data_IF_888550516076
#
_entry.id   IF_888550516076
#
_cell.length_a   1.000
_cell.length_b   1.000
_cell.length_c   1.000
_cell.angle_alpha   90.00
_cell.angle_beta   90.00
_cell.angle_gamma   90.00
#
_symmetry.space_group_name_H-M   'P 1'
#
loop_
_entity.id
_entity.type
_entity.pdbx_description
1 polymer ?
#
# COMPACT_ATOMS: atom_id res chain seq x y z
N UNK A 1 44.67 -32.12 6.79
CA UNK A 1 44.34 -31.25 7.73
C UNK A 1 43.49 -29.64 6.77
N UNK A 2 42.77 -29.83 6.26
CA UNK A 2 42.75 -28.42 5.22
C UNK A 2 41.20 -28.12 5.55
N UNK A 3 41.19 -27.66 6.75
CA UNK A 3 39.42 -26.86 7.00
C UNK A 3 39.61 -25.27 7.58
N UNK A 4 40.04 -24.28 6.25
CA UNK A 4 39.74 -23.10 6.37
C UNK A 4 38.68 -22.54 5.18
N UNK A 5 38.22 -23.45 4.22
CA UNK A 5 37.86 -22.39 3.33
C UNK A 5 36.15 -22.47 3.41
N UNK A 6 35.53 -23.51 4.55
CA UNK A 6 33.99 -23.54 4.57
C UNK A 6 34.01 -22.10 5.27
N UNK A 7 34.48 -21.57 6.00
CA UNK A 7 34.11 -20.79 7.22
C UNK A 7 33.89 -19.27 6.85
N UNK A 8 34.68 -19.14 5.63
CA UNK A 8 34.69 -17.74 4.70
C UNK A 8 33.48 -17.80 4.26
N UNK A 9 32.92 -18.84 3.38
CA UNK A 9 31.91 -18.79 2.74
C UNK A 9 30.49 -18.82 3.28
N UNK A 10 30.70 -19.40 4.47
CA UNK A 10 29.54 -19.62 5.54
C UNK A 10 29.22 -18.43 6.41
N UNK A 11 30.43 -18.11 6.52
CA UNK A 11 30.25 -16.26 6.84
C UNK A 11 29.86 -15.06 6.19
N UNK A 12 30.15 -15.13 4.87
CA UNK A 12 29.36 -14.78 3.61
C UNK A 12 28.25 -15.02 3.55
N UNK A 13 27.66 -16.11 3.64
CA UNK A 13 26.00 -16.37 3.42
C UNK A 13 25.58 -16.16 4.59
N UNK A 14 25.82 -16.16 5.94
CA UNK A 14 25.38 -15.78 6.85
C UNK A 14 25.58 -14.26 7.01
N UNK A 15 26.64 -13.41 6.36
CA UNK A 15 26.43 -12.17 6.69
C UNK A 15 25.29 -11.16 5.38
N UNK A 16 25.62 -12.00 4.22
CA UNK A 16 24.72 -11.79 3.43
C UNK A 16 23.26 -12.27 3.74
N UNK A 17 23.14 -12.95 4.15
CA UNK A 17 21.43 -13.29 4.63
C UNK A 17 20.80 -12.18 6.04
N UNK A 18 21.78 -11.90 6.90
CA UNK A 18 21.65 -10.92 7.94
C UNK A 18 21.46 -9.48 6.26
N UNK A 19 21.81 -9.34 5.65
CA UNK A 19 22.10 -7.91 4.71
C UNK A 19 20.86 -8.08 3.98
N UNK A 20 20.40 -9.12 3.37
CA UNK A 20 18.90 -9.38 2.71
C UNK A 20 18.11 -9.44 3.51
N UNK A 21 18.11 -10.04 4.83
CA UNK A 21 16.78 -9.66 5.82
C UNK A 21 16.67 -8.51 5.48
N UNK A 22 17.62 -7.63 6.14
CA UNK A 22 17.51 -6.15 6.43
C UNK A 22 16.90 -5.43 5.40
N UNK A 23 17.24 -5.74 4.04
CA UNK A 23 16.88 -5.01 3.23
C UNK A 23 15.31 -5.83 2.64
N UNK A 24 15.47 -6.87 2.92
CA UNK A 24 13.52 -7.19 3.13
C UNK A 24 12.79 -7.02 3.79
N UNK A 25 13.22 -6.44 4.95
CA UNK A 25 12.77 -5.44 6.22
C UNK A 25 12.51 -4.39 5.75
N UNK A 26 13.38 -3.39 4.96
CA UNK A 26 13.22 -2.27 4.60
C UNK A 26 12.55 -2.08 3.23
N UNK A 27 12.16 -2.99 2.24
CA UNK A 27 11.15 -3.13 1.43
C UNK A 27 9.80 -3.35 1.99
N UNK A 28 9.55 -4.00 3.12
CA UNK A 28 8.43 -3.79 3.18
C UNK A 28 7.50 -2.56 4.02
N UNK A 29 8.58 -2.18 4.83
CA UNK A 29 8.32 -1.20 5.56
C UNK A 29 7.78 0.16 4.52
N UNK A 30 8.84 0.32 3.52
CA UNK A 30 8.41 1.19 2.45
C UNK A 30 6.84 0.57 2.12
N UNK A 31 6.91 -0.63 1.78
CA UNK A 31 5.51 -1.15 0.49
C UNK A 31 4.23 -0.53 1.87
N UNK A 32 4.38 -0.61 3.20
CA UNK A 32 3.51 -0.68 4.09
C UNK A 32 3.18 1.23 4.05
N UNK A 33 4.40 1.66 4.06
CA UNK A 33 4.09 3.44 3.64
C UNK A 33 3.38 3.73 2.10
N UNK A 34 3.54 3.34 1.83
CA UNK A 34 3.09 3.26 0.43
C UNK A 34 1.93 3.09 0.22
N UNK A 35 1.63 2.00 0.94
CA UNK A 35 0.06 1.83 0.81
C UNK A 35 -1.13 2.21 1.79
N UNK A 36 -0.22 3.02 2.76
CA UNK A 36 -0.57 3.36 4.13
C UNK A 36 -1.08 5.11 3.58
N UNK A 37 -0.12 5.54 2.43
CA UNK A 37 -0.62 6.86 2.16
C UNK A 37 -1.61 6.72 0.81
N UNK A 38 -1.87 5.70 0.09
CA UNK A 38 -2.44 5.57 -0.74
C UNK A 38 -3.96 4.79 -0.25
N UNK A 39 -3.86 5.09 1.13
CA UNK A 39 -5.29 4.88 1.90
C UNK A 39 -6.03 6.41 2.54
N UNK A 40 -5.24 7.43 1.59
CA UNK A 40 -6.10 8.50 1.96
C UNK A 40 -7.19 9.02 1.04
N UNK A 41 -8.56 8.83 1.55
CA UNK A 41 -9.19 9.43 0.74
C UNK A 41 -9.18 10.83 -0.20
N UNK A 42 -8.58 11.58 0.08
CA UNK A 42 -7.72 13.16 0.10
C UNK A 42 -6.89 12.47 -1.29
N UNK A 43 -6.28 11.41 -1.36
CA UNK A 43 -5.31 11.25 -2.30
C UNK A 43 -6.45 10.60 -3.44
N UNK A 44 -6.93 9.79 -3.11
CA UNK A 44 -7.94 8.96 -3.91
C UNK A 44 -8.94 10.23 -4.79
N UNK A 45 -9.24 10.79 -4.15
CA UNK A 45 -9.74 12.31 -4.96
C UNK A 45 -9.22 12.73 -5.99
N UNK A 46 -8.47 13.32 -5.91
CA UNK A 46 -7.43 13.45 -6.40
C UNK A 46 -6.51 12.68 -7.59
N UNK A 47 -6.75 11.43 -7.54
CA UNK A 47 -5.48 10.92 -8.13
C UNK A 47 -6.57 9.66 -8.93
N UNK A 48 -7.80 8.85 -8.57
CA UNK A 48 -8.37 8.07 -8.97
C UNK A 48 -9.09 8.45 -10.07
N UNK A 49 -10.12 9.80 -10.13
CA UNK A 49 -10.50 10.15 -11.82
C UNK A 49 -9.73 10.44 -12.63
N UNK A 50 -8.32 10.38 -12.72
CA UNK A 50 -7.10 10.22 -13.80
C UNK A 50 -6.60 9.43 -14.09
N UNK A 51 -6.64 8.43 -13.71
CA UNK A 51 -6.49 7.25 -13.80
C UNK A 51 -7.40 6.34 -14.89
N UNK A 52 -6.64 5.25 -15.21
CA UNK A 52 -7.88 4.14 -16.43
C UNK A 52 -8.39 2.97 -15.19
N UNK A 53 -9.30 2.52 -15.32
CA UNK A 53 -10.22 1.61 -14.53
C UNK A 53 -9.20 0.58 -14.20
N UNK A 54 -8.19 0.21 -14.96
CA UNK A 54 -7.24 -1.27 -14.79
C UNK A 54 -6.24 -0.46 -13.89
N UNK A 55 -5.63 0.62 -13.66
CA UNK A 55 -4.80 0.99 -12.83
C UNK A 55 -5.60 1.13 -11.12
N UNK A 56 -6.57 2.09 -11.19
CA UNK A 56 -7.29 1.64 -10.28
C UNK A 56 -7.51 0.92 -9.56
N UNK A 57 -7.79 -0.64 -10.56
CA UNK A 57 -8.25 -1.83 -9.67
C UNK A 57 -6.92 -2.43 -9.18
N UNK A 58 -5.75 -2.28 -10.13
CA UNK A 58 -4.21 -2.57 -9.23
C UNK A 58 -4.13 -1.99 -7.87
N UNK A 59 -4.42 -0.68 -7.68
CA UNK A 59 -4.30 -0.04 -6.29
C UNK A 59 -5.12 -0.62 -5.26
N UNK A 60 -6.81 -0.87 -5.70
CA UNK A 60 -7.51 -1.60 -5.03
C UNK A 60 -7.15 -2.80 -3.89
N UNK A 61 -6.80 -3.62 -5.20
CA UNK A 61 -5.81 -4.79 -4.71
C UNK A 61 -4.83 -4.59 -4.13
N UNK A 62 -4.01 -4.08 -4.18
CA UNK A 62 -2.69 -3.64 -3.28
C UNK A 62 -3.27 -2.97 -1.77
N UNK A 63 -4.27 -2.01 -1.90
CA UNK A 63 -5.31 -1.73 -0.50
C UNK A 63 -5.57 -2.77 0.26
N UNK A 64 -6.58 -3.77 -0.41
CA UNK A 64 -7.55 -4.76 -0.29
C UNK A 64 -5.98 -6.03 0.41
N UNK A 65 -4.67 -5.97 0.20
CA UNK A 65 -3.55 -7.03 0.80
C UNK A 65 -3.13 -6.43 1.67
N UNK A 66 -2.82 -5.05 1.79
CA UNK A 66 -2.41 -3.96 3.13
C UNK A 66 -3.43 -4.51 3.75
N UNK A 67 -4.96 -4.72 3.81
CA UNK A 67 -5.78 -4.90 5.14
C UNK A 67 -6.73 -3.37 5.20
N UNK A 68 -6.52 -2.04 4.12
CA UNK A 68 -7.06 -1.05 3.93
C UNK A 68 -8.46 -0.83 3.05
N UNK A 69 -9.23 -2.37 3.46
CA UNK A 69 -10.49 -2.34 3.08
C UNK A 69 -11.42 -1.46 2.52
N UNK A 70 -11.62 0.09 3.79
CA UNK A 70 -12.63 1.06 3.82
C UNK A 70 -11.78 1.92 2.45
N UNK A 71 -9.91 2.21 2.33
CA UNK A 71 -9.78 2.54 1.52
C UNK A 71 -10.05 1.94 -0.32
N UNK A 72 -10.41 0.55 -0.23
CA UNK A 72 -10.83 0.21 -1.52
C UNK A 72 -12.27 0.82 -2.05
N UNK A 73 -13.28 0.91 -1.09
CA UNK A 73 -14.20 1.88 -1.83
C UNK A 73 -14.04 2.45 -1.93
N UNK A 74 -13.08 3.95 -1.36
CA UNK A 74 -13.03 4.61 -2.04
C UNK A 74 -12.43 4.73 -3.35
N UNK A 75 -11.46 4.64 -3.25
CA UNK A 75 -10.60 4.31 -4.75
C UNK A 75 -11.80 3.93 -5.63
N UNK A 76 -12.46 2.71 -5.95
CA UNK A 76 -13.58 2.32 -6.66
C UNK A 76 -14.66 3.39 -6.96
N UNK A 77 -15.14 3.69 -5.90
CA UNK A 77 -16.46 5.07 -6.03
C UNK A 77 -16.03 6.14 -6.87
N UNK A 78 -15.34 6.55 -6.17
CA UNK A 78 -14.22 7.92 -6.42
C UNK A 78 -14.21 7.98 -8.44
N UNK A 79 -13.27 6.71 -8.58
CA UNK A 79 -13.41 6.99 -10.09
C UNK A 79 -14.26 6.43 -10.77
N UNK A 80 -15.38 5.74 -10.41
CA UNK A 80 -16.77 4.84 -11.14
C UNK A 80 -17.33 6.21 -11.33
N UNK A 81 -17.56 7.63 -10.14
CA UNK A 81 -18.06 8.66 -10.83
C UNK A 81 -17.20 9.92 -11.58
N UNK A 82 -15.74 9.32 -12.02
CA UNK A 82 -15.18 10.27 -12.80
C UNK A 82 -14.67 11.88 -12.50
N UNK A 83 -15.07 11.55 -11.37
CA UNK A 83 -14.76 13.15 -10.84
C UNK A 83 -15.75 14.37 -10.41
N UNK A 84 -17.24 13.58 -10.83
CA UNK A 84 -18.57 14.14 -10.31
C UNK A 84 -18.69 14.23 -8.75
N UNK A 85 -18.07 14.90 -8.24
CA UNK A 85 -18.00 14.95 -6.91
C UNK A 85 -18.87 15.26 -6.08
N UNK A 86 -19.79 16.62 -6.82
CA UNK A 86 -20.93 16.93 -5.78
C UNK A 86 -21.88 16.15 -4.91
N UNK A 87 -21.84 14.77 -5.50
CA UNK A 87 -22.69 14.20 -4.36
C UNK A 87 -21.54 13.33 -3.40
N UNK A 88 -20.54 13.30 -3.71
CA UNK A 88 -19.60 12.96 -2.82
C UNK A 88 -19.51 13.34 -1.77
N UNK A 89 -19.03 14.87 -2.05
CA UNK A 89 -18.80 16.10 -0.97
C UNK A 89 -20.11 16.19 0.09
N UNK A 90 -20.76 15.57 -0.06
CA UNK A 90 -21.89 15.57 0.86
C UNK A 90 -22.20 14.16 2.24
N UNK A 91 -20.99 12.99 1.11
CA UNK A 91 -21.30 11.88 1.94
C UNK A 91 -19.28 11.87 2.71
N UNK A 92 -18.50 12.30 2.26
CA UNK A 92 -17.11 12.85 2.42
C UNK A 92 -17.61 12.86 4.19
N UNK A 93 -17.79 14.09 4.58
CA UNK A 93 -18.12 14.91 5.75
C UNK A 93 -18.67 13.76 6.95
N UNK A 94 -19.20 12.76 6.54
CA UNK A 94 -19.83 11.69 7.08
C UNK A 94 -18.73 10.51 7.32
N UNK A 95 -17.84 10.43 6.47
CA UNK A 95 -16.58 9.52 6.62
C UNK A 95 -15.54 9.88 7.21
N UNK A 96 -15.58 11.31 7.03
CA UNK A 96 -14.21 12.23 8.25
C UNK A 96 -14.44 12.53 10.01
N UNK A 97 -15.53 12.51 9.82
CA UNK A 97 -16.31 12.66 11.02
C UNK A 97 -16.53 12.01 11.94
N UNK A 98 -15.83 10.55 12.41
CA UNK A 98 -16.02 9.45 13.01
C UNK A 98 -17.41 8.71 12.43
N UNK A 99 -16.64 7.60 11.70
CA UNK A 99 -17.92 6.52 11.49
C UNK A 99 -18.04 5.33 13.41
N UNK A 100 -18.88 5.77 13.64
CA UNK A 100 -18.81 5.05 15.21
C UNK A 100 -19.13 3.30 14.88
N UNK A 101 -18.91 2.78 14.08
CA UNK A 101 -18.80 1.00 13.25
C UNK A 101 -17.59 0.87 13.32
N UNK A 102 -16.12 1.52 13.04
CA UNK A 102 -14.86 0.91 12.93
C UNK A 102 -14.31 1.60 14.20
#
# INVERSE_FOLDING_TARGET
MTEPENTEAVTAYLAADAGYSEAVATFLAAADAYAAALASVDVARAIAPTLSCAKVTVIAQMLEKAGHHAAVDWWLLIHSMQGDLDEVDAHADYWTKEGPWL
#
